data_IF_982619647871
#
_entry.id   IF_982619647871
#
_cell.length_a   1.000
_cell.length_b   1.000
_cell.length_c   1.000
_cell.angle_alpha   90.00
_cell.angle_beta   90.00
_cell.angle_gamma   90.00
#
_symmetry.space_group_name_H-M   'P 1'
#
loop_
_entity.id
_entity.type
_entity.pdbx_description
1 polymer ?
#
# COMPACT_ATOMS: atom_id res chain seq x y z
N UNK A 1 -2.41 -8.50 -9.84
CA UNK A 1 -0.84 -7.90 -10.32
C UNK A 1 0.20 -8.25 -10.43
N UNK A 2 0.74 -8.41 -9.41
CA UNK A 2 2.07 -8.56 -9.09
C UNK A 2 2.52 -10.29 -9.70
N UNK A 3 1.45 -11.26 -9.74
CA UNK A 3 1.18 -12.34 -9.70
C UNK A 3 1.05 -12.65 -11.66
N UNK A 4 0.78 -11.35 -12.33
CA UNK A 4 0.52 -11.09 -13.88
C UNK A 4 -1.22 -11.74 -14.01
N UNK A 5 -1.97 -12.08 -12.99
CA UNK A 5 -3.29 -12.85 -13.34
C UNK A 5 -4.22 -11.88 -13.42
N UNK A 6 -3.93 -10.05 -13.38
CA UNK A 6 -4.53 -9.43 -13.80
C UNK A 6 -3.90 -8.81 -15.23
N UNK A 7 -4.34 -8.29 -16.01
CA UNK A 7 -3.90 -7.64 -17.36
C UNK A 7 -3.26 -6.15 -17.16
N UNK A 8 -1.87 -5.67 -17.47
CA UNK A 8 -1.06 -5.05 -17.01
C UNK A 8 -1.54 -3.49 -18.02
N UNK A 9 -1.96 -2.52 -17.48
CA UNK A 9 -3.06 -1.52 -17.48
C UNK A 9 -2.45 -0.10 -17.00
N UNK A 10 -1.84 0.73 -17.85
CA UNK A 10 -1.97 2.23 -17.39
C UNK A 10 -2.81 2.72 -16.58
N UNK A 11 -4.07 2.15 -16.56
CA UNK A 11 -5.42 2.46 -16.46
C UNK A 11 -5.16 2.18 -14.53
N UNK A 12 -4.57 1.62 -14.17
CA UNK A 12 -4.61 1.02 -12.45
C UNK A 12 -3.61 1.93 -12.05
N UNK A 13 -2.69 2.69 -12.71
CA UNK A 13 -1.92 3.41 -12.37
C UNK A 13 -2.29 4.67 -12.14
N UNK A 14 -2.75 4.98 -12.92
CA UNK A 14 -3.86 6.07 -13.25
C UNK A 14 -5.00 6.56 -12.04
N UNK A 15 -5.62 5.14 -11.72
CA UNK A 15 -6.59 5.21 -10.54
C UNK A 15 -6.27 5.32 -9.45
N UNK A 16 -4.87 5.32 -9.35
CA UNK A 16 -4.33 5.14 -7.93
C UNK A 16 -3.71 6.57 -7.71
N UNK A 17 -3.39 6.99 -8.94
CA UNK A 17 -2.97 8.91 -8.88
C UNK A 17 -4.50 9.15 -8.86
N UNK A 18 -5.42 9.24 -9.41
CA UNK A 18 -6.48 10.20 -9.23
C UNK A 18 -6.99 9.99 -7.18
N UNK A 19 -6.76 8.88 -6.88
CA UNK A 19 -7.26 8.65 -5.79
C UNK A 19 -6.49 8.94 -4.28
N UNK A 20 -4.76 9.29 -4.75
CA UNK A 20 -4.09 9.66 -4.11
C UNK A 20 -3.58 11.24 -4.27
N UNK A 21 -3.36 12.08 -2.94
CA UNK A 21 -3.04 13.52 -2.84
C UNK A 21 -1.72 13.44 -3.96
N UNK A 22 -1.40 14.85 -4.40
CA UNK A 22 -0.58 14.95 -5.33
C UNK A 22 1.00 14.67 -4.49
N UNK A 23 0.61 15.54 -3.69
CA UNK A 23 2.00 15.85 -2.70
C UNK A 23 1.94 14.85 -1.56
N UNK A 24 1.36 13.71 -1.59
CA UNK A 24 0.82 12.86 -0.40
C UNK A 24 2.22 12.30 -0.26
N UNK A 25 2.40 11.04 0.63
CA UNK A 25 3.34 10.56 1.38
C UNK A 25 3.14 8.94 1.39
N UNK A 26 4.24 8.12 1.96
CA UNK A 26 4.32 6.87 2.27
C UNK A 26 5.48 6.70 3.07
N UNK A 27 5.15 6.32 4.46
CA UNK A 27 6.11 5.97 5.37
C UNK A 27 6.35 4.67 5.30
N UNK A 28 7.34 4.22 4.67
CA UNK A 28 7.76 2.19 4.39
C UNK A 28 8.41 1.95 5.91
N UNK A 29 7.79 0.53 6.34
CA UNK A 29 8.41 -0.04 7.58
C UNK A 29 9.64 0.27 8.00
N UNK A 30 10.78 0.45 6.64
CA UNK A 30 12.00 0.86 6.78
C UNK A 30 12.29 2.11 7.50
N UNK A 31 11.23 2.82 7.98
CA UNK A 31 11.32 4.87 8.08
C UNK A 31 11.57 5.71 7.11
N UNK A 32 11.71 4.99 5.72
CA UNK A 32 11.58 6.19 4.49
C UNK A 32 10.28 6.69 4.21
N UNK A 33 10.29 7.64 4.15
CA UNK A 33 9.37 8.47 3.55
C UNK A 33 9.18 8.78 2.14
N UNK A 34 8.51 8.87 1.25
CA UNK A 34 8.19 8.45 -0.27
C UNK A 34 6.84 9.35 -0.42
N UNK A 35 7.23 9.77 -2.21
CA UNK A 35 5.76 10.09 -2.52
C UNK A 35 5.21 9.39 -2.64
N UNK A 36 3.78 9.52 -2.96
CA UNK A 36 2.21 8.34 -3.33
C UNK A 36 2.69 8.31 -4.85
N UNK A 37 2.71 9.10 -5.36
CA UNK A 37 2.57 9.12 -6.97
C UNK A 37 4.01 8.54 -7.18
N UNK A 38 5.36 8.96 -6.57
CA UNK A 38 6.44 8.05 -7.23
C UNK A 38 6.76 7.18 -6.87
N UNK A 39 5.53 6.53 -5.57
CA UNK A 39 5.67 5.07 -5.26
C UNK A 39 4.59 4.24 -6.26
N UNK A 40 3.47 5.06 -6.66
CA UNK A 40 2.97 4.57 -7.38
C UNK A 40 3.53 3.95 -9.19
N UNK A 41 4.32 5.03 -9.19
CA UNK A 41 5.02 4.47 -10.22
C UNK A 41 6.17 3.54 -10.86
N UNK A 42 6.30 3.63 -9.58
CA UNK A 42 7.15 2.24 -9.45
C UNK A 42 6.59 0.66 -9.03
N UNK A 43 5.27 0.79 -9.20
CA UNK A 43 4.15 -0.32 -8.98
C UNK A 43 4.58 -1.13 -10.62
N UNK A 44 4.69 -0.38 -11.51
CA UNK A 44 4.74 -0.55 -13.08
C UNK A 44 6.43 -1.97 -12.95
N UNK A 45 7.29 -1.41 -12.04
CA UNK A 45 8.17 -2.54 -12.59
C UNK A 45 7.65 -3.81 -11.62
N UNK A 46 6.55 -3.89 -10.49
CA UNK A 46 6.25 -5.03 -9.73
C UNK A 46 5.88 -6.11 -10.27
N UNK A 47 5.05 -5.71 -11.62
CA UNK A 47 3.92 -6.16 -12.94
C UNK A 47 4.66 -7.85 -12.87
N UNK A 48 4.23 -8.45 -12.43
CA UNK A 48 4.40 -9.91 -12.61
C UNK A 48 5.18 -10.68 -12.00
N UNK A 49 6.09 -9.89 -10.88
CA UNK A 49 7.23 -9.98 -10.43
C UNK A 49 7.01 -11.12 -9.26
N UNK A 50 6.14 -11.64 -9.16
CA UNK A 50 5.45 -13.18 -8.59
C UNK A 50 4.57 -14.15 -9.43
N UNK A 51 5.13 -14.03 -10.71
CA UNK A 51 4.08 -14.59 -11.83
C UNK A 51 4.74 -16.27 -11.48
N UNK A 52 3.53 -17.64 -11.48
CA UNK A 52 4.44 -18.74 -10.61
C UNK A 52 4.95 -18.93 -9.45
N UNK A 53 5.24 -18.08 -9.02
CA UNK A 53 5.28 -17.90 -7.45
C UNK A 53 4.27 -18.69 -6.28
N UNK A 54 4.84 -19.20 -4.97
CA UNK A 54 3.55 -19.21 -4.28
C UNK A 54 3.39 -17.99 -3.38
N UNK A 55 2.43 -17.01 -4.23
CA UNK A 55 2.54 -15.70 -3.31
C UNK A 55 1.39 -15.28 -3.77
N UNK A 56 0.91 -15.32 -1.96
CA UNK A 56 -1.13 -14.21 -1.31
C UNK A 56 -0.57 -13.36 -0.99
N UNK A 57 -1.46 -11.72 -1.33
CA UNK A 57 -1.55 -10.87 0.21
C UNK A 57 -3.13 -10.76 0.07
N UNK A 58 -3.17 -10.61 1.30
CA UNK A 58 -4.48 -10.25 1.87
C UNK A 58 -4.77 -9.08 3.13
N UNK A 59 -6.17 -8.64 3.37
CA UNK A 59 -5.76 -7.00 4.17
C UNK A 59 -7.06 -8.49 5.67
N UNK A 60 -6.58 -8.11 6.94
CA UNK A 60 -7.43 -8.56 7.97
C UNK A 60 -7.44 -7.27 8.70
N UNK A 61 -8.50 -7.39 9.72
CA UNK A 61 -8.50 -6.49 11.02
C UNK A 61 -8.66 -4.94 10.76
N UNK A 62 -9.68 -5.03 9.55
CA UNK A 62 -9.90 -3.52 8.85
C UNK A 62 -10.89 -2.53 10.33
N UNK A 63 -10.26 -1.18 10.28
CA UNK A 63 -11.07 -0.51 11.19
C UNK A 63 -10.94 0.73 10.18
N UNK A 64 -12.41 1.46 10.24
CA UNK A 64 -12.17 2.47 9.87
C UNK A 64 -13.06 3.43 11.26
N UNK A 65 -12.14 4.55 11.54
CA UNK A 65 -12.55 5.74 12.23
C UNK A 65 -12.69 6.95 11.79
N UNK A 66 -13.74 7.85 12.02
CA UNK A 66 -13.58 9.19 11.34
C UNK A 66 -12.55 9.81 12.13
N UNK A 67 -12.18 11.03 11.25
CA UNK A 67 -11.05 11.93 12.23
C UNK A 67 -11.22 13.72 11.47
N UNK A 68 -12.17 14.09 12.10
CA UNK A 68 -12.69 15.44 11.88
C UNK A 68 -13.72 15.09 11.12
N UNK A 69 -14.35 16.29 10.83
CA UNK A 69 -15.82 16.26 9.85
C UNK A 69 -15.62 15.89 8.15
N UNK A 70 -14.13 15.97 7.82
CA UNK A 70 -14.20 15.36 6.80
C UNK A 70 -12.91 14.23 6.15
N UNK A 71 -12.32 14.09 7.82
CA UNK A 71 -10.73 13.45 7.84
C UNK A 71 -11.22 11.76 7.89
N UNK A 72 -10.70 10.88 7.52
CA UNK A 72 -10.90 9.29 7.94
C UNK A 72 -9.95 8.69 8.44
N UNK A 73 -9.09 7.90 9.17
CA UNK A 73 -8.52 6.89 9.21
C UNK A 73 -8.58 5.55 9.01
N UNK A 74 -8.40 4.65 8.57
CA UNK A 74 -7.80 3.32 8.37
C UNK A 74 -6.84 2.69 8.55
N UNK A 75 -6.86 2.04 8.96
CA UNK A 75 -6.39 0.81 9.68
C UNK A 75 -6.65 -0.67 9.44
N UNK A 76 -5.46 -1.54 9.01
CA UNK A 76 -5.38 -2.55 8.73
C UNK A 76 -4.42 -3.51 8.83
N UNK A 77 -4.23 -4.49 9.09
CA UNK A 77 -3.10 -5.52 8.43
C UNK A 77 -2.90 -5.68 7.34
N UNK A 78 -1.66 -5.57 6.52
CA UNK A 78 -1.78 -6.30 5.29
C UNK A 78 -0.90 -7.37 5.09
N UNK A 79 -1.30 -8.69 5.11
CA UNK A 79 -0.61 -9.39 5.13
C UNK A 79 -0.27 -10.23 3.26
N UNK A 80 1.69 -10.92 3.24
CA UNK A 80 1.88 -11.51 2.05
C UNK A 80 2.57 -12.61 2.50
N UNK A 81 2.35 -13.54 1.72
CA UNK A 81 3.02 -14.67 1.98
C UNK A 81 4.02 -15.57 0.69
N UNK A 82 4.79 -15.45 0.72
CA UNK A 82 5.60 -16.21 -0.61
C UNK A 82 6.50 -17.30 0.25
N UNK A 83 5.36 -18.61 -0.53
CA UNK A 83 6.03 -19.76 -0.35
C UNK A 83 5.46 -20.37 1.20
N UNK A 84 6.51 -20.45 1.93
CA UNK A 84 6.17 -20.18 3.29
C UNK A 84 6.83 -19.37 4.20
N UNK A 85 7.53 -17.91 3.62
CA UNK A 85 7.40 -17.08 4.04
C UNK A 85 7.09 -15.77 4.33
N UNK A 86 6.43 -15.64 5.42
CA UNK A 86 5.30 -14.35 6.13
C UNK A 86 5.70 -13.43 6.62
N UNK A 87 4.81 -12.11 5.93
CA UNK A 87 5.38 -11.25 6.12
C UNK A 87 3.98 -10.27 6.57
N UNK A 88 4.02 -9.21 7.63
CA UNK A 88 2.93 -8.22 8.00
C UNK A 88 3.14 -6.92 8.01
N UNK A 89 2.44 -5.97 7.59
CA UNK A 89 2.44 -4.54 7.90
C UNK A 89 1.24 -4.30 8.41
N UNK A 90 1.37 -3.32 9.53
CA UNK A 90 0.39 -2.71 10.15
C UNK A 90 0.02 -1.26 9.29
N UNK A 91 -1.02 -1.30 8.97
CA UNK A 91 -0.66 0.21 7.62
C UNK A 91 -2.24 0.56 8.12
N UNK A 92 -1.67 2.31 8.00
CA UNK A 92 -2.52 3.34 8.34
C UNK A 92 -2.23 4.39 7.40
N UNK A 93 -3.92 4.94 6.77
CA UNK A 93 -4.20 5.33 5.69
C UNK A 93 -5.37 6.87 6.62
N UNK A 94 -4.64 7.73 6.12
CA UNK A 94 -5.20 9.03 6.04
C UNK A 94 -5.86 9.22 4.75
N UNK A 95 -7.32 9.37 5.10
CA UNK A 95 -8.22 10.04 3.71
C UNK A 95 -9.16 10.84 4.14
N UNK A 96 -9.27 12.23 3.14
CA UNK A 96 -10.33 13.13 3.32
C UNK A 96 -11.50 12.76 2.37
N UNK A 97 -12.63 12.84 2.64
CA UNK A 97 -14.17 12.87 1.60
C UNK A 97 -13.54 13.65 0.98
N UNK A 98 -14.10 13.67 -0.35
CA UNK A 98 -14.30 14.41 -1.24
C UNK A 98 -15.58 13.91 -2.30
N UNK A 99 -16.43 14.22 -2.09
CA UNK A 99 -17.72 14.03 -2.52
C UNK A 99 -17.64 14.51 -3.81
N UNK A 100 -16.96 15.90 -4.44
CA UNK A 100 -17.33 16.11 -5.71
C UNK A 100 -16.41 15.64 -6.88
N UNK A 101 -15.48 14.38 -6.21
CA UNK A 101 -15.16 13.50 -7.20
C UNK A 101 -15.78 12.31 -7.17
N UNK A 102 -15.67 11.73 -8.49
CA UNK A 102 -16.17 10.16 -9.10
C UNK A 102 -15.66 8.90 -7.76
N UNK A 103 -14.81 9.17 -7.63
CA UNK A 103 -13.58 8.14 -6.27
C UNK A 103 -14.26 8.31 -4.74
N UNK A 104 -14.86 9.99 -4.31
CA UNK A 104 -15.43 9.88 -3.13
C UNK A 104 -14.41 10.10 -2.05
N UNK A 105 -13.35 10.37 -2.52
CA UNK A 105 -12.57 10.71 -1.42
C UNK A 105 -10.85 10.92 -2.02
N UNK A 106 -9.87 11.23 -1.22
CA UNK A 106 -8.48 11.36 -1.43
C UNK A 106 -7.79 11.09 -0.25
N UNK A 107 -6.34 9.83 -0.88
CA UNK A 107 -5.54 9.48 0.19
C UNK A 107 -4.39 10.63 0.45
N UNK A 108 -4.33 10.83 1.60
CA UNK A 108 -3.03 12.15 1.66
C UNK A 108 -2.06 11.41 2.41
N UNK A 109 -2.22 10.10 3.18
CA UNK A 109 -1.02 9.70 4.15
C UNK A 109 -1.14 8.14 4.22
N UNK A 110 -0.18 7.39 4.18
CA UNK A 110 0.06 6.32 3.87
C UNK A 110 1.30 5.77 5.19
N UNK A 111 0.75 4.89 6.33
CA UNK A 111 2.23 4.80 7.28
C UNK A 111 1.71 3.20 7.40
N UNK A 112 3.36 2.75 7.11
CA UNK A 112 2.79 1.36 7.14
C UNK A 112 4.39 0.54 8.56
N UNK A 113 3.90 0.23 9.48
CA UNK A 113 5.15 -0.27 10.03
C UNK A 113 5.26 -2.57 10.06
N UNK A 114 6.39 -2.61 10.04
CA UNK A 114 6.19 -4.22 10.66
C UNK A 114 5.51 -4.57 11.85
N UNK A 115 4.75 -5.55 11.50
CA UNK A 115 4.53 -6.24 12.74
C UNK A 115 5.53 -7.09 13.47
N UNK A 116 5.28 -6.78 15.13
CA UNK A 116 6.41 -7.50 15.43
C UNK A 116 7.09 -9.18 14.90
N UNK A 117 8.10 -9.74 14.68
CA UNK A 117 7.81 -11.42 14.29
C UNK A 117 7.39 -11.46 12.75
N UNK A 118 7.23 -10.55 12.33
CA UNK A 118 6.47 -10.78 10.29
C UNK A 118 7.26 -9.46 10.15
N UNK A 119 8.57 -8.97 9.82
CA UNK A 119 9.83 -8.38 8.89
C UNK A 119 10.12 -9.40 7.90
N UNK A 120 10.12 -9.05 6.44
CA UNK A 120 11.19 -10.16 5.87
C UNK A 120 12.35 -9.99 5.84
N UNK A 121 12.97 -11.19 6.10
CA UNK A 121 14.55 -11.14 6.36
C UNK A 121 15.32 -10.33 5.96
N UNK A 122 14.98 -10.67 4.38
CA UNK A 122 15.65 -9.36 3.29
C UNK A 122 16.13 -7.85 3.84
N UNK A 123 15.30 -7.20 4.49
CA UNK A 123 15.15 -5.56 4.69
C UNK A 123 16.18 -5.95 6.11
N UNK A 124 16.77 -7.04 6.79
CA UNK A 124 17.64 -6.80 7.64
C UNK A 124 19.39 -6.91 6.91
N UNK A 125 19.55 -7.11 5.85
CA UNK A 125 20.35 -7.00 4.69
C UNK A 125 20.72 -6.25 3.65
N UNK A 126 20.21 -5.09 3.42
CA UNK A 126 20.21 -4.02 2.93
C UNK A 126 20.95 -2.71 3.61
N UNK A 127 21.13 -3.07 4.96
CA UNK A 127 22.00 -2.25 5.35
C UNK A 127 23.76 -2.29 4.85
N UNK A 128 23.83 -1.43 3.30
CA UNK A 128 25.11 -1.13 3.31
C UNK A 128 25.06 -0.42 1.83
#
# INVERSE_FOLDING_TARGET
>A
WRRAEVPKSDSVTQYFKNITHANGVIIHPAGLECSLHASIDALGSCYGDKQGKKYRAWVDRLVVSQCGSEGWLVRFNLWELEGDVWSCCLTSLALNAKPETPEGFVVTHIHKTWLKGYSSADEQSSKL
#
